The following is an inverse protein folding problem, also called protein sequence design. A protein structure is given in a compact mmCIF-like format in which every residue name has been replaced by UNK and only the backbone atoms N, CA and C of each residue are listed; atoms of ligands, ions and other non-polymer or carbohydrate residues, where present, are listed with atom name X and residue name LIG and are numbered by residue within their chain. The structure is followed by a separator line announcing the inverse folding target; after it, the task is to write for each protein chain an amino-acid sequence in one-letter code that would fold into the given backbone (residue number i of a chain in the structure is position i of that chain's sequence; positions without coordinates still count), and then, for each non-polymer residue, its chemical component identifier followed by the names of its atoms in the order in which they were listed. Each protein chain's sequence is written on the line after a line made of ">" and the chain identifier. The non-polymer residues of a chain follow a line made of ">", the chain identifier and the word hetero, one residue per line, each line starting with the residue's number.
data_IF_127568840309
#
_entry.id   IF_127568840309
#
_cell.length_a   1.000
_cell.length_b   1.000
_cell.length_c   1.000
_cell.angle_alpha   90.00
_cell.angle_beta   90.00
_cell.angle_gamma   90.00
#
_symmetry.space_group_name_H-M   'P 1'
#
loop_
_entity.id
_entity.type
_entity.pdbx_description
1 polymer ?
#
# COMPACT_ATOMS: atom_id res chain seq x y z
N UNK A 1 -3.43 -51.88 -1.28
CA UNK A 1 -2.60 -50.44 -1.08
C UNK A 1 -2.81 -49.73 -1.82
N UNK A 2 -3.58 -48.43 -1.61
CA UNK A 2 -4.26 -47.67 -2.60
C UNK A 2 -3.22 -46.46 -2.55
N UNK A 3 -3.49 -46.21 -4.49
CA UNK A 3 -2.79 -44.74 -4.79
C UNK A 3 -3.44 -43.49 -4.19
N UNK A 4 -2.98 -42.44 -3.82
CA UNK A 4 -3.60 -40.83 -3.15
C UNK A 4 -3.63 -40.51 -4.99
N UNK A 5 -5.21 -40.28 -4.61
CA UNK A 5 -5.91 -39.20 -5.88
C UNK A 5 -5.23 -38.10 -6.63
N UNK A 6 -5.77 -38.52 -7.67
CA UNK A 6 -4.95 -37.42 -9.05
C UNK A 6 -5.77 -36.09 -8.47
N UNK A 7 -4.83 -34.87 -7.90
CA UNK A 7 -5.37 -33.42 -7.94
C UNK A 7 -6.25 -33.14 -8.93
N UNK A 8 -7.44 -32.78 -8.59
CA UNK A 8 -8.44 -32.53 -9.15
C UNK A 8 -8.19 -31.03 -10.48
N UNK A 9 -7.78 -31.12 -11.85
CA UNK A 9 -7.73 -29.89 -11.92
C UNK A 9 -9.12 -28.97 -12.18
N UNK A 10 -9.42 -27.84 -12.00
CA UNK A 10 -10.78 -27.19 -12.12
C UNK A 10 -10.97 -26.95 -13.84
N UNK A 11 -11.49 -27.44 -13.96
CA UNK A 11 -12.06 -27.95 -15.37
C UNK A 11 -13.19 -26.53 -15.02
N UNK A 12 -13.03 -24.92 -15.62
CA UNK A 12 -14.00 -24.50 -16.08
C UNK A 12 -13.80 -23.37 -17.18
N UNK A 13 -14.14 -24.05 -18.01
CA UNK A 13 -13.91 -22.98 -19.45
C UNK A 13 -15.37 -22.95 -19.78
N UNK A 14 -15.86 -22.24 -18.87
CA UNK A 14 -17.26 -21.83 -18.90
C UNK A 14 -17.70 -20.69 -19.69
N UNK A 15 -17.69 -20.91 -21.57
CA UNK A 15 -18.20 -20.39 -22.11
C UNK A 15 -17.11 -19.23 -22.76
N UNK A 16 -16.48 -19.34 -23.83
CA UNK A 16 -15.71 -18.38 -24.59
C UNK A 16 -16.41 -17.19 -24.51
N UNK A 17 -16.62 -16.11 -23.72
CA UNK A 17 -17.58 -14.34 -23.72
C UNK A 17 -15.91 -14.31 -24.78
N UNK A 18 -16.28 -13.72 -26.13
CA UNK A 18 -15.53 -12.34 -26.78
C UNK A 18 -15.39 -11.35 -26.18
N UNK A 19 -14.63 -11.42 -25.34
CA UNK A 19 -13.94 -10.07 -24.45
C UNK A 19 -13.00 -8.98 -25.40
N UNK A 20 -13.16 -7.56 -25.30
CA UNK A 20 -12.47 -7.33 -25.70
C UNK A 20 -10.65 -7.16 -25.45
N UNK A 21 -10.42 -7.62 -24.39
CA UNK A 21 -9.04 -7.80 -23.52
C UNK A 21 -8.90 -9.76 -23.51
N UNK A 22 -7.97 -10.47 -23.76
CA UNK A 22 -8.12 -11.75 -23.05
C UNK A 22 -8.27 -11.81 -21.44
N UNK A 23 -8.99 -12.99 -20.68
CA UNK A 23 -9.50 -12.67 -19.50
C UNK A 23 -8.28 -13.40 -18.80
N UNK A 24 -6.88 -12.89 -18.59
CA UNK A 24 -5.86 -13.67 -17.64
C UNK A 24 -6.67 -13.90 -16.19
N UNK A 25 -6.10 -15.10 -15.47
CA UNK A 25 -6.15 -14.90 -14.17
C UNK A 25 -5.21 -13.98 -13.37
N UNK A 26 -5.55 -13.21 -12.70
CA UNK A 26 -4.98 -12.42 -11.13
C UNK A 26 -4.46 -14.04 -10.64
N UNK A 27 -3.16 -13.80 -10.22
CA UNK A 27 -2.54 -15.06 -9.28
C UNK A 27 -2.65 -14.87 -8.08
N UNK A 28 -2.47 -15.74 -7.07
CA UNK A 28 -2.43 -15.93 -5.99
C UNK A 28 -3.48 -14.87 -5.50
N UNK A 29 -5.16 -14.21 -5.71
CA UNK A 29 -6.17 -14.07 -4.99
C UNK A 29 -5.89 -14.80 -3.68
N UNK A 30 -6.63 -13.99 -2.88
CA UNK A 30 -6.51 -14.61 -1.38
C UNK A 30 -5.89 -14.62 -0.34
N UNK A 31 -4.41 -14.34 -1.29
CA UNK A 31 -2.93 -14.06 -0.27
C UNK A 31 -2.52 -13.22 -0.14
N UNK A 32 -2.01 -13.09 1.00
CA UNK A 32 -0.37 -12.14 1.04
C UNK A 32 0.55 -11.75 -0.76
N UNK A 33 0.51 -13.02 -1.30
CA UNK A 33 1.62 -13.22 -2.65
C UNK A 33 0.75 -12.64 -3.72
N UNK A 34 -0.89 -11.85 -3.34
CA UNK A 34 -1.44 -11.59 -4.88
C UNK A 34 -0.42 -10.89 -5.70
N UNK A 35 -1.02 -10.80 -7.03
CA UNK A 35 -0.18 -10.65 -7.88
C UNK A 35 -0.52 -8.72 -7.91
N UNK A 36 0.23 -8.15 -8.10
CA UNK A 36 -0.37 -6.61 -8.24
C UNK A 36 -0.38 -6.28 -9.86
N UNK A 37 -1.66 -5.57 -9.80
CA UNK A 37 -2.53 -5.36 -11.05
C UNK A 37 -1.56 -4.37 -11.66
N UNK A 38 -0.55 -3.48 -11.73
CA UNK A 38 0.41 -3.29 -12.54
C UNK A 38 1.45 -4.45 -13.11
N UNK A 39 1.52 -5.45 -12.33
CA UNK A 39 2.09 -6.79 -13.19
C UNK A 39 1.18 -7.43 -13.93
N UNK A 40 0.07 -7.55 -13.38
CA UNK A 40 -1.43 -7.83 -14.74
C UNK A 40 -0.92 -7.23 -15.96
N UNK A 41 -1.00 -5.79 -16.19
CA UNK A 41 -1.03 -5.48 -17.06
C UNK A 41 -0.16 -5.30 -17.75
N UNK A 42 1.16 -5.68 -17.37
CA UNK A 42 2.49 -5.49 -18.23
C UNK A 42 2.84 -7.29 -18.76
N UNK A 43 1.50 -8.09 -17.55
CA UNK A 43 1.65 -9.83 -18.27
C UNK A 43 0.57 -9.77 -19.39
N UNK A 44 -0.65 -9.01 -19.29
CA UNK A 44 -1.59 -8.53 -20.47
C UNK A 44 -1.62 -8.21 -21.71
N UNK A 45 -0.58 -6.84 -21.46
CA UNK A 45 0.11 -6.05 -22.78
C UNK A 45 1.54 -7.39 -23.41
N UNK A 46 1.93 -7.93 -22.44
CA UNK A 46 3.07 -9.58 -23.34
C UNK A 46 2.47 -10.12 -24.08
N UNK A 47 1.27 -10.75 -23.83
CA UNK A 47 0.38 -11.82 -23.90
C UNK A 47 -0.19 -11.24 -25.60
N UNK A 48 -0.75 -10.02 -25.21
CA UNK A 48 -1.38 -9.15 -26.27
C UNK A 48 -0.18 -8.76 -27.53
N UNK A 49 1.10 -8.52 -27.42
CA UNK A 49 2.26 -8.67 -28.18
C UNK A 49 2.22 -6.82 -28.23
N UNK A 50 1.77 -6.25 -27.28
CA UNK A 50 1.53 -4.68 -27.27
C UNK A 50 2.29 -3.79 -26.42
N UNK A 51 2.34 -2.92 -26.12
CA UNK A 51 2.93 -1.77 -25.27
C UNK A 51 2.41 -1.51 -24.46
N UNK A 52 2.97 -1.84 -23.05
CA UNK A 52 2.32 -1.16 -22.11
C UNK A 52 1.35 0.33 -22.18
N UNK A 53 1.55 1.02 -22.74
CA UNK A 53 1.37 2.72 -23.31
C UNK A 53 -0.06 2.32 -24.26
N UNK A 54 -0.01 1.71 -25.10
CA UNK A 54 -0.85 1.10 -26.19
C UNK A 54 -2.23 0.73 -25.38
N UNK A 55 -1.90 -0.75 -24.40
CA UNK A 55 -2.65 -0.76 -23.29
C UNK A 55 -3.99 -0.07 -22.59
N UNK A 56 -2.82 0.98 -21.82
CA UNK A 56 -3.42 2.64 -21.23
C UNK A 56 -4.41 3.00 -22.36
N UNK A 57 -3.73 3.27 -23.58
CA UNK A 57 -4.36 3.98 -24.41
C UNK A 57 -6.01 3.19 -24.90
N UNK A 58 -6.10 1.98 -25.02
CA UNK A 58 -7.08 1.47 -25.09
C UNK A 58 -8.05 1.34 -23.72
N UNK A 59 -7.64 1.31 -22.85
CA UNK A 59 -8.21 1.75 -21.50
C UNK A 59 -8.92 2.94 -21.68
N UNK A 60 -7.97 4.32 -21.93
CA UNK A 60 -8.69 5.54 -21.88
C UNK A 60 -9.42 5.63 -23.01
N UNK A 61 -9.44 5.31 -23.61
CA UNK A 61 -10.75 4.96 -24.95
C UNK A 61 -11.92 4.27 -24.68
N UNK A 62 -11.91 3.18 -24.08
CA UNK A 62 -12.95 2.72 -23.14
C UNK A 62 -13.86 3.57 -22.42
N UNK A 63 -12.85 3.99 -21.60
CA UNK A 63 -13.41 5.01 -20.61
C UNK A 63 -13.66 6.13 -20.76
N UNK A 64 -13.60 6.63 -22.08
CA UNK A 64 -14.08 7.65 -22.47
C UNK A 64 -13.58 9.37 -22.22
N UNK A 65 -12.45 9.07 -21.13
CA UNK A 65 -11.20 9.93 -20.66
C UNK A 65 -9.75 9.31 -20.00
N UNK A 66 -9.49 10.42 -19.85
CA UNK A 66 -7.88 10.02 -19.26
C UNK A 66 -7.98 9.28 -18.11
N UNK A 67 -7.98 8.29 -17.82
CA UNK A 67 -7.77 7.71 -16.59
C UNK A 67 -6.79 7.47 -16.58
N UNK A 68 -5.55 6.83 -17.01
CA UNK A 68 -4.50 6.35 -17.46
C UNK A 68 -3.26 7.86 -17.88
N UNK A 69 -2.40 8.59 -17.09
CA UNK A 69 -1.39 9.12 -18.01
C UNK A 69 -0.86 8.61 -18.72
N UNK A 70 -0.53 9.18 -19.66
CA UNK A 70 0.92 9.14 -20.96
C UNK A 70 2.19 9.73 -19.87
N UNK A 71 2.74 8.53 -20.06
CA UNK A 71 4.36 8.88 -19.51
C UNK A 71 3.79 8.47 -18.17
N UNK A 72 3.10 8.80 -17.33
CA UNK A 72 3.26 8.32 -15.74
C UNK A 72 3.74 7.68 -14.67
N UNK A 73 4.77 8.17 -13.90
CA UNK A 73 5.78 7.84 -13.25
C UNK A 73 5.54 7.05 -12.15
N UNK A 74 4.03 6.80 -11.42
CA UNK A 74 3.38 6.25 -10.40
C UNK A 74 2.82 5.38 -11.23
N UNK A 75 2.45 4.50 -9.91
CA UNK A 75 1.84 2.91 -9.58
C UNK A 75 0.07 3.55 -10.24
N UNK A 76 -0.40 3.45 -11.32
CA UNK A 76 -2.36 3.88 -11.35
C UNK A 76 -3.02 3.34 -10.38
N UNK A 77 -2.65 1.81 -9.68
CA UNK A 77 -3.72 1.10 -9.36
C UNK A 77 -3.23 1.08 -7.10
N UNK A 78 -1.91 1.78 -7.19
CA UNK A 78 -2.04 1.83 -5.86
C UNK A 78 -2.41 3.02 -4.66
N UNK A 79 -2.66 4.38 -5.43
CA UNK A 79 -3.19 5.42 -4.94
C UNK A 79 -4.42 5.44 -4.68
N UNK A 80 -5.27 5.47 -4.22
CA UNK A 80 -6.49 5.56 -3.50
C UNK A 80 -7.13 6.85 -3.56
N UNK A 81 -7.04 7.23 -5.09
CA UNK A 81 -7.83 8.54 -6.25
C UNK A 81 -8.70 8.37 -6.73
N UNK A 82 -9.42 9.29 -6.88
CA UNK A 82 -11.17 9.07 -7.15
C UNK A 82 -10.87 8.11 -8.22
N UNK A 83 -9.87 8.11 -9.34
CA UNK A 83 -9.16 7.52 -10.52
C UNK A 83 -9.73 5.76 -10.40
N UNK A 84 -8.87 5.70 -9.06
CA UNK A 84 -8.78 3.84 -8.56
C UNK A 84 -10.05 2.87 -9.48
N UNK A 85 -11.38 3.40 -8.92
CA UNK A 85 -11.62 1.99 -9.36
C UNK A 85 -12.51 2.16 -10.93
N UNK A 86 -12.51 3.64 -11.00
CA UNK A 86 -12.85 3.68 -12.76
C UNK A 86 -11.51 2.93 -13.71
N UNK A 87 -10.44 3.05 -12.91
CA UNK A 87 -9.28 2.60 -13.72
C UNK A 87 -9.26 0.99 -13.55
N UNK A 88 -9.94 0.13 -12.60
CA UNK A 88 -10.17 -1.08 -12.37
C UNK A 88 -11.15 -1.53 -13.12
N UNK A 89 -12.82 -0.95 -13.20
CA UNK A 89 -13.54 -1.23 -13.73
C UNK A 89 -13.82 -1.41 -15.11
N UNK A 90 -12.53 -0.51 -15.75
CA UNK A 90 -12.78 -0.36 -17.12
C UNK A 90 -11.73 -1.52 -17.91
N UNK A 91 -10.78 -2.06 -16.78
CA UNK A 91 -10.22 -3.22 -17.35
C UNK A 91 -10.74 -4.61 -17.03
N UNK A 92 -11.71 -4.41 -16.12
CA UNK A 92 -12.74 -5.45 -15.95
C UNK A 92 -13.89 -5.75 -17.09
N UNK A 93 -14.29 -4.62 -17.09
CA UNK A 93 -15.19 -4.87 -18.04
C UNK A 93 -14.50 -5.01 -19.89
N UNK A 94 -13.05 -4.52 -19.65
CA UNK A 94 -12.30 -4.99 -21.44
C UNK A 94 -12.25 -6.52 -21.50
N UNK A 95 -11.95 -7.39 -20.20
CA UNK A 95 -11.32 -8.55 -19.95
C UNK A 95 -12.64 -9.58 -19.58
N UNK A 96 -13.95 -8.90 -19.66
CA UNK A 96 -14.96 -9.28 -18.83
C UNK A 96 -15.04 -10.16 -17.61
N UNK A 97 -14.22 -9.39 -16.95
CA UNK A 97 -13.82 -10.53 -15.55
C UNK A 97 -14.44 -9.61 -14.66
N UNK A 98 -15.83 -9.48 -14.40
CA UNK A 98 -16.40 -8.48 -13.30
C UNK A 98 -16.03 -8.59 -12.53
N UNK A 99 -15.65 -7.85 -11.29
CA UNK A 99 -15.09 -7.75 -9.86
C UNK A 99 -14.19 -8.54 -9.50
N UNK A 100 -13.57 -9.43 -10.19
CA UNK A 100 -12.16 -9.76 -10.51
C UNK A 100 -10.93 -9.13 -10.23
N UNK A 101 -10.60 -8.24 -11.00
CA UNK A 101 -9.41 -7.59 -10.77
C UNK A 101 -8.99 -6.60 -9.53
N UNK A 102 -9.75 -6.15 -8.71
CA UNK A 102 -9.99 -5.33 -7.90
C UNK A 102 -8.98 -6.02 -6.56
N UNK A 103 -8.58 -6.98 -6.32
CA UNK A 103 -8.36 -7.62 -5.52
C UNK A 103 -6.90 -7.71 -6.01
N UNK A 104 -6.01 -7.21 -6.95
CA UNK A 104 -4.51 -6.86 -7.12
C UNK A 104 -4.13 -5.61 -6.72
N UNK A 105 -5.16 -4.99 -6.02
CA UNK A 105 -4.95 -3.39 -5.24
C UNK A 105 -5.57 -3.39 -4.12
N UNK A 106 -4.70 -1.94 -3.28
CA UNK A 106 -5.66 -2.10 -2.02
C UNK A 106 -7.50 -1.34 -2.30
N UNK A 107 -7.70 -1.85 -3.07
CA UNK A 107 -9.10 -1.35 -3.14
C UNK A 107 -10.03 -1.58 -1.58
N UNK A 108 -10.13 -2.81 -0.93
CA UNK A 108 -10.67 -3.37 -0.11
C UNK A 108 -10.49 -2.00 1.21
N UNK A 109 -9.60 -1.48 1.12
CA UNK A 109 -9.02 -0.30 2.42
C UNK A 109 -9.50 0.46 1.70
N UNK A 110 -9.22 0.88 0.30
CA UNK A 110 -9.48 2.38 -0.09
C UNK A 110 -10.62 3.74 0.53
N UNK A 111 -11.48 2.76 1.18
CA UNK A 111 -12.40 4.00 1.92
C UNK A 111 -11.94 4.66 2.82
N UNK A 112 -10.94 3.93 3.91
CA UNK A 112 -10.31 3.75 5.22
C UNK A 112 -8.72 4.92 5.09
N UNK A 113 -8.39 4.53 3.94
CA UNK A 113 -6.96 4.54 3.97
C UNK A 113 -6.74 5.84 2.91
N UNK A 114 -5.79 6.58 3.21
CA UNK A 114 -5.38 7.76 2.41
C UNK A 114 -4.64 7.77 0.86
N UNK A 115 -5.16 8.65 -0.16
CA UNK A 115 -4.71 8.52 -1.21
C UNK A 115 -3.26 7.58 -1.18
N UNK A 116 -2.40 7.99 -0.11
CA UNK A 116 -0.66 8.13 -0.23
C UNK A 116 -0.96 6.59 1.12
N UNK A 117 -1.99 6.02 1.11
CA UNK A 117 -2.36 5.24 2.49
C UNK A 117 -0.96 4.29 2.59
N UNK A 118 -1.09 2.82 1.73
CA UNK A 118 -0.09 1.92 0.97
C UNK A 118 1.03 2.40 0.91
N UNK A 119 1.27 3.87 0.00
CA UNK A 119 2.53 4.52 -0.37
C UNK A 119 2.89 5.61 -0.48
N UNK A 120 3.98 6.16 -0.82
CA UNK A 120 4.66 7.55 -0.59
C UNK A 120 4.30 7.82 -2.22
N UNK A 121 4.63 9.18 -2.68
CA UNK A 121 3.84 9.33 -3.48
C UNK A 121 4.88 9.25 -5.00
N UNK A 122 6.00 9.17 -4.48
CA UNK A 122 7.09 8.84 -5.57
C UNK A 122 8.41 7.26 -5.31
N UNK A 123 7.60 6.18 -5.56
CA UNK A 123 8.56 5.12 -5.61
C UNK A 123 8.77 4.16 -7.08
N UNK A 124 10.55 4.56 -6.78
CA UNK A 124 11.00 3.53 -7.60
C UNK A 124 10.13 1.82 -7.71
N UNK A 125 10.51 0.59 -8.50
CA UNK A 125 10.23 -0.27 -8.45
C UNK A 125 10.57 -1.25 -7.62
N UNK A 126 10.47 -1.66 -6.26
CA UNK A 126 11.03 -2.80 -5.58
C UNK A 126 10.60 -3.83 -6.34
N UNK A 127 11.79 -5.03 -5.67
CA UNK A 127 11.82 -6.40 -5.90
C UNK A 127 12.16 -7.28 -4.80
N UNK A 128 12.08 -8.32 -4.89
CA UNK A 128 12.98 -9.57 -4.42
C UNK A 128 14.14 -10.14 -5.36
N UNK A 129 15.82 -9.79 -4.92
CA UNK A 129 16.48 -10.17 -6.08
C UNK A 129 16.37 -11.59 -6.23
N UNK A 130 15.94 -12.67 -5.16
CA UNK A 130 15.61 -14.13 -5.24
C UNK A 130 14.40 -14.69 -6.42
N UNK A 131 13.56 -13.49 -5.96
CA UNK A 131 12.25 -14.00 -6.75
C UNK A 131 12.57 -13.50 -8.00
N UNK A 132 13.32 -12.95 -8.55
CA UNK A 132 13.97 -12.32 -9.98
C UNK A 132 14.74 -13.21 -10.35
N UNK A 133 15.53 -14.04 -9.37
CA UNK A 133 16.73 -15.20 -10.09
C UNK A 133 16.07 -16.53 -10.59
N UNK A 134 14.75 -16.75 -9.90
CA UNK A 134 14.37 -18.10 -9.95
C UNK A 134 12.95 -17.28 -10.86
N UNK A 135 13.28 -16.96 -11.66
CA UNK A 135 11.79 -16.23 -12.06
C UNK A 135 11.42 -16.87 -13.35
N UNK A 136 10.20 -17.37 -13.29
CA UNK A 136 9.33 -19.00 -14.05
C UNK A 136 8.62 -17.62 -14.81
N UNK A 137 8.85 -17.59 -16.18
CA UNK A 137 7.35 -16.93 -17.27
C UNK A 137 6.46 -16.95 -17.47
N UNK A 138 6.31 -18.70 -16.27
CA UNK A 138 4.44 -19.05 -16.15
C UNK A 138 3.54 -18.54 -14.80
N UNK A 139 4.54 -18.84 -14.48
CA UNK A 139 3.93 -18.76 -12.79
C UNK A 139 4.46 -17.49 -12.19
N UNK A 140 5.36 -17.62 -12.30
CA UNK A 140 6.03 -15.84 -11.31
C UNK A 140 5.25 -14.49 -11.56
N UNK A 141 5.37 -14.06 -10.15
CA UNK A 141 4.51 -12.49 -10.50
C UNK A 141 4.99 -12.36 -9.46
N UNK A 142 4.83 -10.35 -9.69
CA UNK A 142 5.32 -9.31 -8.24
C UNK A 142 4.03 -9.35 -7.95
N UNK A 143 4.49 -9.54 -6.19
CA UNK A 143 3.17 -10.00 -5.51
C UNK A 143 2.72 -8.15 -5.10
N UNK A 144 1.56 -7.85 -4.86
CA UNK A 144 1.38 -6.34 -3.91
C UNK A 144 1.96 -5.76 -2.97
N UNK A 145 2.62 -6.93 -2.28
CA UNK A 145 3.30 -6.31 -1.46
C UNK A 145 4.29 -6.10 -1.49
N UNK A 146 5.62 -6.23 -2.40
CA UNK A 146 6.17 -5.08 -3.29
C UNK A 146 5.62 -3.74 -3.21
N UNK A 147 4.77 -3.62 -3.43
CA UNK A 147 4.64 -1.76 -3.55
C UNK A 147 3.84 -1.03 -2.26
N UNK A 148 3.56 -2.18 -1.07
CA UNK A 148 3.36 -1.43 0.07
C UNK A 148 4.46 -0.88 1.08
N UNK A 149 4.44 0.45 1.60
CA UNK A 149 5.65 0.99 1.69
C UNK A 149 6.52 0.31 2.83
N UNK A 150 5.34 -0.03 3.91
CA UNK A 150 5.81 -0.58 5.55
C UNK A 150 6.32 -2.32 5.09
N UNK A 151 6.19 -2.57 4.08
CA UNK A 151 6.47 -4.43 3.61
C UNK A 151 8.06 -3.85 3.55
N UNK A 152 8.80 -4.15 3.65
CA UNK A 152 10.89 -4.53 4.10
C UNK A 152 11.05 -5.63 3.33
N UNK A 153 10.45 -6.86 3.68
CA UNK A 153 11.12 -8.36 3.17
C UNK A 153 10.00 -8.88 1.90
N UNK A 154 10.73 -9.82 1.70
CA UNK A 154 9.55 -10.82 0.73
C UNK A 154 9.62 -12.10 1.66
N UNK A 155 8.21 -12.27 1.67
CA UNK A 155 7.38 -13.49 2.58
C UNK A 155 7.96 -14.67 1.46
N UNK A 156 7.73 -14.45 0.70
CA UNK A 156 8.90 -15.93 0.23
C UNK A 156 10.13 -15.98 0.67
N UNK A 157 11.66 -15.43 0.20
CA UNK A 157 12.89 -15.52 0.42
C UNK A 157 13.30 -14.92 1.62
N UNK A 158 12.86 -14.22 2.45
CA UNK A 158 13.27 -13.53 3.92
C UNK A 158 13.79 -12.37 3.61
N UNK A 159 14.70 -11.90 2.35
CA UNK A 159 15.11 -11.26 2.04
C UNK A 159 14.86 -9.87 1.99
N UNK A 160 15.29 -8.78 1.74
CA UNK A 160 15.50 -7.47 1.87
C UNK A 160 14.76 -6.92 0.53
N UNK A 161 13.68 -6.22 -0.20
CA UNK A 161 13.14 -5.63 -0.77
C UNK A 161 14.03 -4.43 -1.26
N UNK A 162 14.47 -4.73 -2.50
CA UNK A 162 15.82 -3.92 -2.83
C UNK A 162 14.92 -2.84 -4.14
N UNK A 163 15.20 -1.84 -4.69
CA UNK A 163 15.24 -0.97 -5.64
C UNK A 163 15.91 -0.37 -6.55
N UNK A 164 17.16 -0.76 -6.05
CA UNK A 164 18.56 -0.74 -6.59
C UNK A 164 19.08 -1.49 -7.19
N UNK A 165 19.26 -1.35 -8.49
CA UNK A 165 20.76 -2.39 -9.26
C UNK A 165 22.14 -2.16 -8.67
N UNK A 166 21.97 -3.90 -8.25
CA UNK A 166 23.58 -3.90 -7.54
C UNK A 166 24.71 -3.96 -8.28
N UNK A 167 24.65 -3.63 -9.57
CA UNK A 167 25.62 -3.07 -10.50
C UNK A 167 25.99 -1.85 -10.75
N UNK A 168 25.20 -0.89 -10.55
CA UNK A 168 24.98 0.44 -11.13
C UNK A 168 24.46 1.32 -10.01
N UNK A 169 23.67 0.84 -9.32
CA UNK A 169 23.15 1.85 -7.75
C UNK A 169 22.11 2.40 -8.05
N UNK A 170 21.87 2.15 -9.88
CA UNK A 170 20.29 3.11 -10.07
C UNK A 170 19.26 1.93 -9.78
N UNK A 171 17.73 3.27 -9.07
CA UNK A 171 17.06 2.90 -8.80
C UNK A 171 16.20 2.55 -10.46
N UNK A 172 15.65 1.63 -10.23
CA UNK A 172 14.87 0.90 -11.49
C UNK A 172 13.21 1.91 -11.73
N UNK A 173 12.64 1.97 -12.96
CA UNK A 173 11.09 2.37 -12.99
C UNK A 173 10.46 1.13 -13.15
N UNK A 174 9.18 2.38 -12.47
CA UNK A 174 7.71 1.32 -12.53
C UNK A 174 7.53 0.68 -13.94
N UNK A 175 7.60 1.71 -14.83
CA UNK A 175 7.61 1.36 -15.92
C UNK A 175 8.34 0.74 -16.83
N UNK A 176 8.45 -0.58 -16.98
CA UNK A 176 9.61 -1.35 -17.79
C UNK A 176 8.60 -2.23 -18.63
N UNK A 177 9.01 -3.09 -19.57
CA UNK A 177 8.05 -4.19 -20.49
C UNK A 177 8.41 -5.40 -19.37
N UNK A 178 7.11 -5.97 -19.56
CA UNK A 178 7.65 -7.90 -19.13
C UNK A 178 8.80 -8.15 -18.84
N UNK A 179 9.46 -8.68 -20.12
CA UNK A 179 10.75 -9.15 -20.39
C UNK A 179 12.21 -8.87 -19.85
N UNK A 180 11.98 -7.20 -20.09
CA UNK A 180 13.02 -6.53 -19.42
C UNK A 180 13.23 -5.91 -17.97
N UNK A 181 12.32 -6.75 -17.72
CA UNK A 181 11.85 -6.05 -15.76
C UNK A 181 12.77 -6.73 -15.36
N UNK A 182 13.83 -7.64 -15.62
CA UNK A 182 14.83 -8.85 -14.79
C UNK A 182 16.25 -8.15 -14.78
N UNK A 183 16.13 -7.38 -15.72
CA UNK A 183 17.70 -6.81 -16.15
C UNK A 183 17.14 -4.95 -15.82
N UNK A 184 18.62 -4.72 -15.54
CA UNK A 184 18.90 -2.98 -15.24
C UNK A 184 18.28 -2.33 -16.61
N UNK A 185 17.69 -1.26 -16.21
CA UNK A 185 17.11 -0.73 -17.68
C UNK A 185 18.66 0.36 -18.28
N UNK A 186 19.40 0.45 -17.36
CA UNK A 186 20.54 1.06 -17.46
C UNK A 186 22.05 0.64 -17.91
N UNK A 187 22.55 -0.44 -17.24
CA UNK A 187 23.14 -0.90 -16.90
C UNK A 187 23.46 -2.70 -17.89
N UNK A 188 22.12 -3.20 -18.22
CA UNK A 188 21.76 -4.45 -18.61
C UNK A 188 22.02 -5.64 -17.79
N UNK A 189 22.74 -5.47 -16.29
CA UNK A 189 22.96 -6.19 -15.69
C UNK A 189 21.82 -7.22 -15.04
N UNK A 190 21.58 -8.18 -14.68
CA UNK A 190 20.56 -9.11 -14.39
C UNK A 190 20.51 -8.40 -12.65
N UNK A 191 18.83 -8.28 -12.52
CA UNK A 191 18.04 -7.92 -11.27
C UNK A 191 17.81 -9.38 -10.21
N UNK A 192 18.16 -9.88 -10.54
CA UNK A 192 17.99 -11.43 -9.68
C UNK A 192 19.60 -11.80 -8.90
N UNK A 193 19.83 -12.06 -8.14
CA UNK A 193 20.51 -12.56 -7.46
C UNK A 193 20.38 -13.25 -5.94
N UNK A 194 21.36 -13.80 -5.21
CA UNK A 194 21.17 -14.63 -4.06
C UNK A 194 22.08 -13.17 -3.06
N UNK A 195 21.28 -13.06 -1.72
CA UNK A 195 22.05 -12.01 -0.90
C UNK A 195 23.07 -12.85 -0.61
N UNK A 196 24.19 -12.08 -0.41
CA UNK A 196 24.73 -12.75 1.11
C UNK A 196 24.23 -12.91 2.38
N UNK A 197 24.62 -13.45 3.50
CA UNK A 197 23.56 -14.00 4.60
C UNK A 197 23.91 -12.35 5.22
N UNK A 198 22.97 -12.05 5.18
CA UNK A 198 22.63 -10.86 6.21
C UNK A 198 23.40 -10.84 7.63
N UNK A 199 24.32 -10.51 8.15
CA UNK A 199 24.77 -10.52 10.08
C UNK A 199 23.87 -10.09 10.57
N UNK A 200 22.79 -8.86 9.96
CA UNK A 200 21.25 -8.42 11.06
C UNK A 200 20.38 -9.55 10.39
N UNK A 201 19.56 -10.36 11.38
CA UNK A 201 18.77 -10.70 11.11
C UNK A 201 17.48 -9.57 11.69
N UNK A 202 16.65 -9.90 10.51
CA UNK A 202 15.49 -8.48 10.97
C UNK A 202 15.09 -9.28 12.55
N UNK A 203 14.62 -8.06 12.88
CA UNK A 203 13.95 -7.80 14.34
C UNK A 203 12.96 -8.27 14.39
N UNK A 204 12.72 -8.92 16.10
CA UNK A 204 11.47 -9.34 15.85
C UNK A 204 10.36 -8.14 15.62
N UNK A 205 10.45 -6.86 15.67
CA UNK A 205 9.43 -6.24 15.48
C UNK A 205 9.48 -5.75 13.79
N UNK A 206 10.45 -5.56 13.14
CA UNK A 206 10.20 -6.26 11.42
C UNK A 206 9.33 -6.57 11.24
N UNK A 207 9.77 -8.30 11.68
CA UNK A 207 8.99 -9.08 11.46
C UNK A 207 7.03 -8.99 11.80
N UNK A 208 7.30 -8.31 12.71
CA UNK A 208 5.41 -8.08 13.30
C UNK A 208 5.14 -7.02 12.07
N UNK A 209 6.42 -6.20 12.16
CA UNK A 209 5.60 -5.29 10.89
C UNK A 209 5.14 -5.77 9.92
N UNK A 210 5.85 -6.65 8.97
CA UNK A 210 5.86 -6.98 8.09
C UNK A 210 4.82 -8.22 7.65
N UNK A 211 4.60 -8.80 9.19
CA UNK A 211 3.38 -9.34 9.16
C UNK A 211 1.80 -9.25 9.41
N UNK A 212 1.91 -7.58 9.72
CA UNK A 212 0.79 -6.56 9.66
C UNK A 212 0.30 -6.63 7.98
N UNK A 213 1.65 -6.07 7.54
CA UNK A 213 1.12 -5.59 6.26
C UNK A 213 0.49 -7.07 5.31
N UNK A 214 1.21 -8.07 5.63
CA UNK A 214 1.07 -9.24 4.54
C UNK A 214 -0.40 -9.37 5.31
N UNK A 215 -0.95 -9.45 6.25
CA UNK A 215 -2.43 -9.88 6.91
C UNK A 215 -3.41 -8.68 6.13
N UNK A 216 -3.35 -7.65 5.86
CA UNK A 216 -4.01 -6.18 5.11
C UNK A 216 -4.13 -6.75 3.62
N UNK A 217 -2.92 -7.29 3.24
CA UNK A 217 -2.85 -7.28 1.89
C UNK A 217 -3.54 -8.85 1.77
N UNK A 218 -3.71 -10.02 2.26
CA UNK A 218 -4.41 -11.02 2.22
C UNK A 218 -6.01 -10.37 2.39
N UNK A 219 -6.15 -9.94 3.27
CA UNK A 219 -7.47 -9.04 3.67
C UNK A 219 -7.94 -8.49 1.98
N UNK A 220 -7.20 -7.67 1.40
CA UNK A 220 -7.32 -7.07 0.26
C UNK A 220 -7.40 -8.04 -0.55
N UNK A 221 -6.99 -9.03 -0.64
CA UNK A 221 -7.21 -10.14 -1.85
C UNK A 221 -8.22 -11.30 -1.79
N UNK A 222 -8.89 -11.03 -1.25
CA UNK A 222 -9.66 -11.88 -1.06
C UNK A 222 -11.11 -11.70 -2.08
N UNK A 223 -11.28 -12.92 -2.59
CA UNK A 223 -12.55 -12.15 -3.55
C UNK A 223 -14.14 -12.40 -2.63
N UNK A 224 -14.22 -12.90 -1.54
CA UNK A 224 -15.39 -12.68 -0.82
C UNK A 224 -15.29 -11.38 0.21
N UNK A 225 -14.20 -10.62 0.17
CA UNK A 225 -13.93 -9.09 1.18
C UNK A 225 -14.92 -8.20 0.06
N UNK A 226 -15.70 -7.51 0.82
CA UNK A 226 -16.65 -6.12 0.26
C UNK A 226 -15.54 -5.24 0.83
N UNK A 227 -15.60 -3.83 0.43
CA UNK A 227 -15.01 -2.85 0.73
C UNK A 227 -15.08 -2.52 2.07
N UNK A 228 -14.54 -2.21 2.58
CA UNK A 228 -14.64 -1.48 3.96
C UNK A 228 -15.05 -0.08 4.24
N UNK A 229 -16.70 -0.29 5.32
CA UNK A 229 -16.68 0.98 5.49
C UNK A 229 -15.70 2.25 6.15
N UNK A 230 -16.04 3.67 5.21
CA UNK A 230 -15.20 4.57 5.10
C UNK A 230 -14.89 5.07 7.12
N UNK A 231 -15.29 4.68 8.02
CA UNK A 231 -16.19 5.07 9.27
C UNK A 231 -15.06 4.29 10.18
N UNK A 232 -14.74 3.06 9.85
CA UNK A 232 -14.10 2.11 10.72
C UNK A 232 -13.05 2.59 11.35
N UNK A 233 -11.93 3.68 11.08
CA UNK A 233 -11.06 4.08 11.91
C UNK A 233 -11.73 5.12 12.75
N UNK A 234 -12.90 5.91 12.14
CA UNK A 234 -13.55 6.85 12.94
C UNK A 234 -13.97 6.88 14.40
N UNK A 235 -15.05 5.48 14.05
CA UNK A 235 -15.35 4.35 15.02
C UNK A 235 -14.42 3.74 16.27
N UNK A 236 -13.09 3.58 15.41
CA UNK A 236 -11.96 3.45 16.80
C UNK A 236 -11.74 4.45 17.12
N UNK A 237 -11.17 5.44 17.19
CA UNK A 237 -10.90 6.95 17.26
C UNK A 237 -11.97 7.50 18.17
N UNK A 238 -12.83 7.19 18.22
CA UNK A 238 -14.38 7.90 19.36
C UNK A 238 -14.55 6.90 20.41
N UNK A 239 -14.43 5.65 20.12
CA UNK A 239 -14.59 4.59 21.12
C UNK A 239 -12.95 4.88 22.00
N UNK A 240 -11.93 4.75 21.42
CA UNK A 240 -10.95 4.94 22.17
C UNK A 240 -10.63 6.16 23.09
N UNK A 241 -11.45 7.66 22.85
CA UNK A 241 -11.52 8.86 23.24
C UNK A 241 -12.45 8.60 24.39
N UNK A 242 -13.22 8.06 24.12
CA UNK A 242 -14.84 7.46 25.35
C UNK A 242 -14.43 6.98 26.45
N UNK A 243 -13.03 5.88 26.12
CA UNK A 243 -12.70 4.84 27.12
C UNK A 243 -11.08 6.23 27.96
N UNK A 244 -10.51 6.62 27.59
CA UNK A 244 -9.47 6.72 27.99
C UNK A 244 -9.50 8.76 28.22
N UNK A 245 -10.73 9.31 28.36
CA UNK A 245 -10.82 10.09 29.03
C UNK A 245 -10.11 11.49 28.37
N UNK A 246 -9.48 12.45 29.27
CA UNK A 246 -8.51 13.37 29.32
C UNK A 246 -7.43 13.03 28.16
N UNK A 247 -7.30 14.13 26.91
CA UNK A 247 -6.12 14.19 26.03
C UNK A 247 -4.99 14.05 26.45
N UNK A 248 -5.09 14.64 28.04
CA UNK A 248 -3.38 14.24 28.57
C UNK A 248 -2.84 13.38 28.59
N UNK A 249 -3.55 12.29 28.97
CA UNK A 249 -3.09 10.97 29.44
C UNK A 249 -2.62 10.17 27.83
N UNK A 250 -3.01 10.70 27.11
CA UNK A 250 -2.66 9.62 25.91
C UNK A 250 -1.33 9.92 25.39
N UNK A 251 -0.69 9.42 24.78
CA UNK A 251 1.03 9.36 24.15
C UNK A 251 1.19 10.56 23.20
N UNK A 252 2.03 11.24 23.31
CA UNK A 252 1.73 12.86 22.24
C UNK A 252 1.57 12.64 21.08
N UNK A 253 2.01 11.34 19.98
CA UNK A 253 2.24 10.76 19.46
C UNK A 253 0.43 10.37 18.65
N UNK A 254 -0.59 9.63 19.55
CA UNK A 254 -1.82 9.61 20.01
C UNK A 254 -2.74 11.04 20.12
N UNK A 255 -2.07 11.99 20.80
CA UNK A 255 -2.74 13.11 20.83
C UNK A 255 -2.61 13.99 19.87
N UNK A 256 -1.80 13.86 18.62
CA UNK A 256 -1.54 14.28 17.56
C UNK A 256 -2.76 13.77 16.27
N UNK A 257 -2.68 12.48 16.43
CA UNK A 257 -3.47 11.85 15.89
C UNK A 257 -4.84 12.32 16.08
N UNK A 258 -5.57 11.88 17.25
CA UNK A 258 -6.63 12.42 18.14
C UNK A 258 -6.95 13.64 17.74
N UNK A 259 -6.32 14.90 18.23
CA UNK A 259 -6.48 15.89 17.32
C UNK A 259 -6.64 16.45 16.23
N UNK A 260 -5.83 15.75 15.27
CA UNK A 260 -6.03 16.34 13.58
C UNK A 260 -7.12 16.15 13.65
N UNK A 261 -7.72 14.15 13.99
CA UNK A 261 -9.22 13.97 13.46
C UNK A 261 -10.38 14.44 14.09
N UNK A 262 -10.17 15.45 15.03
CA UNK A 262 -11.23 15.77 16.21
C UNK A 262 -11.59 17.26 14.84
N UNK A 263 -10.62 17.48 14.25
CA UNK A 263 -10.78 19.06 13.51
C UNK A 263 -11.09 18.56 11.97
N UNK A 264 -10.57 17.55 11.52
CA UNK A 264 -11.00 17.18 10.15
C UNK A 264 -11.26 15.64 10.56
N UNK A 265 -12.35 15.22 10.13
CA UNK A 265 -13.21 14.19 10.13
C UNK A 265 -13.26 13.21 8.94
N UNK A 266 -12.88 13.72 7.90
CA UNK A 266 -12.52 13.42 6.40
C UNK A 266 -11.07 12.96 6.08
N UNK A 267 -10.33 12.93 6.97
CA UNK A 267 -8.92 12.56 7.02
C UNK A 267 -8.87 11.50 6.77
N UNK A 268 -7.48 11.01 5.69
CA UNK A 268 -7.56 9.46 5.80
C UNK A 268 -6.28 9.22 6.70
N UNK A 269 -6.01 7.96 6.96
CA UNK A 269 -5.19 7.66 7.88
C UNK A 269 -4.00 6.40 6.44
N UNK A 270 -2.68 6.44 6.90
CA UNK A 270 -1.97 5.69 6.41
C UNK A 270 -1.52 4.39 6.97
N UNK A 271 -1.40 3.19 6.01
CA UNK A 271 -1.02 2.15 6.67
C UNK A 271 0.12 2.21 7.84
N UNK A 272 1.01 2.77 7.12
CA UNK A 272 2.40 3.24 8.67
C UNK A 272 1.73 3.78 9.89
N UNK A 273 0.76 4.41 9.78
CA UNK A 273 0.07 5.09 11.09
C UNK A 273 -0.52 4.00 11.47
N UNK A 274 -1.53 3.02 11.00
CA UNK A 274 -2.28 1.95 11.41
C UNK A 274 -1.74 0.80 12.15
N UNK A 275 -0.44 0.41 11.40
CA UNK A 275 0.75 -0.70 12.21
C UNK A 275 1.19 0.18 13.52
N UNK A 276 1.59 1.34 13.42
CA UNK A 276 1.35 2.09 14.67
C UNK A 276 0.63 2.04 15.67
N UNK A 277 -0.46 2.53 15.51
CA UNK A 277 -1.14 2.43 16.80
C UNK A 277 -1.58 0.70 17.01
N UNK A 278 -1.68 0.13 16.01
CA UNK A 278 -1.76 -1.49 16.19
C UNK A 278 -0.42 -2.04 17.66
N UNK A 279 0.74 -1.15 16.91
CA UNK A 279 1.59 -1.99 18.24
C UNK A 279 1.62 -0.98 19.63
N UNK A 280 0.83 0.12 19.05
CA UNK A 280 0.52 1.20 20.91
C UNK A 280 -0.55 0.37 21.59
N UNK A 281 -1.80 -0.22 20.91
CA UNK A 281 -2.87 -0.75 21.72
C UNK A 281 -2.35 -2.27 21.64
N UNK A 282 -1.61 -2.98 21.39
CA UNK A 282 -1.17 -4.03 21.27
C UNK A 282 -2.32 -5.30 20.48
N UNK A 283 -3.02 -5.15 19.40
CA UNK A 283 -3.58 -5.25 18.61
C UNK A 283 -2.72 -5.94 17.15
N UNK A 284 -3.77 -6.54 16.21
CA UNK A 284 -3.37 -6.65 14.67
C UNK A 284 -3.88 -5.27 13.84
N UNK A 285 -3.39 -4.84 12.92
CA UNK A 285 -4.31 -3.94 12.32
C UNK A 285 -5.68 -4.18 11.34
N UNK A 286 -6.02 -5.88 11.34
CA UNK A 286 -7.09 -6.02 11.05
C UNK A 286 -7.72 -5.95 12.28
N UNK A 287 -7.39 -5.94 13.52
CA UNK A 287 -8.40 -5.64 14.78
C UNK A 287 -9.27 -4.21 14.55
N UNK A 288 -7.87 -3.37 14.06
CA UNK A 288 -8.70 -2.21 14.15
C UNK A 288 -9.25 -1.52 12.96
N UNK A 289 -9.77 -2.31 11.97
CA UNK A 289 -10.32 -2.20 10.85
C UNK A 289 -11.41 -3.63 10.65
N UNK A 290 -11.60 -4.38 10.62
CA UNK A 290 -12.33 -5.38 11.03
C UNK A 290 -13.55 -4.89 12.31
N UNK A 291 -13.21 -4.49 13.62
CA UNK A 291 -13.83 -4.63 14.62
C UNK A 291 -13.10 -3.59 15.50
N UNK A 292 -13.52 -2.46 15.23
CA UNK A 292 -12.83 -0.80 15.57
C UNK A 292 -13.56 -0.26 17.17
N UNK A 293 -14.68 -0.78 16.99
CA UNK A 293 -15.00 -0.48 18.81
C UNK A 293 -14.87 -1.26 19.94
N UNK A 294 -14.94 -2.44 19.62
CA UNK A 294 -14.43 -3.79 20.11
C UNK A 294 -12.83 -3.55 20.43
N UNK A 295 -11.87 -3.28 19.56
CA UNK A 295 -10.55 -3.21 19.53
C UNK A 295 -10.23 -2.19 20.87
N UNK A 296 -10.56 -0.87 20.47
CA UNK A 296 -10.30 0.32 21.20
C UNK A 296 -10.66 -0.10 22.51
N UNK A 297 -11.96 -0.68 22.87
CA UNK A 297 -12.28 -0.83 24.54
C UNK A 297 -11.05 -1.73 25.29
N UNK A 298 -10.19 -2.28 24.75
CA UNK A 298 -9.44 -3.13 25.35
C UNK A 298 -8.25 -2.41 25.58
N UNK A 299 -7.50 -2.74 26.84
CA UNK A 299 -6.68 -1.97 27.99
C UNK A 299 -5.27 -1.44 27.17
N UNK A 300 -4.83 -0.65 26.53
CA UNK A 300 -3.84 -0.33 26.10
C UNK A 300 -2.34 -0.38 26.68
N UNK A 301 -1.33 -0.70 26.06
CA UNK A 301 -0.58 -0.73 26.70
C UNK A 301 0.12 0.83 27.09
N UNK A 302 0.06 1.72 27.01
CA UNK A 302 0.82 2.79 26.96
C UNK A 302 1.11 3.22 28.26
N UNK A 303 1.24 2.88 29.40
CA UNK A 303 1.77 3.18 30.74
C UNK A 303 3.44 2.15 30.44
N UNK A 304 3.28 1.52 29.10
CA UNK A 304 4.65 0.78 28.76
C UNK A 304 5.39 1.72 28.10
N UNK A 305 5.00 2.70 27.59
CA UNK A 305 5.45 3.21 26.56
C UNK A 305 6.14 4.71 26.52
N UNK A 306 6.61 4.85 27.86
CA UNK A 306 7.87 6.09 28.09
C UNK A 306 8.53 5.90 27.39
N UNK A 307 8.52 7.41 26.83
CA UNK A 307 9.63 7.59 25.64
C UNK A 307 9.36 7.38 24.19
N UNK A 308 8.09 6.62 23.88
CA UNK A 308 8.05 5.84 22.93
C UNK A 308 7.12 7.05 21.71
N UNK A 309 7.98 7.66 20.92
CA UNK A 309 6.92 8.41 20.22
C UNK A 309 6.86 7.72 18.48
N UNK A 310 7.01 7.38 17.73
CA UNK A 310 6.90 6.36 16.82
C UNK A 310 7.67 5.05 16.49
N UNK A 311 7.02 3.89 16.54
CA UNK A 311 7.84 2.76 15.42
C UNK A 311 8.64 3.59 14.32
N UNK A 312 10.06 2.91 14.36
CA UNK A 312 10.68 3.65 13.13
C UNK A 312 10.64 3.21 11.62
N UNK A 313 9.12 2.64 11.34
CA UNK A 313 8.90 2.29 9.96
C UNK A 313 9.36 3.29 8.83
N UNK A 314 10.60 3.28 8.44
CA UNK A 314 10.99 4.20 7.38
C UNK A 314 11.15 4.84 7.84
N UNK A 315 12.57 5.99 7.25
CA UNK A 315 12.72 7.06 7.50
C UNK A 315 12.01 8.04 7.11
N UNK A 316 11.51 9.60 8.63
CA UNK A 316 10.71 10.16 8.48
C UNK A 316 10.85 11.00 7.11
N UNK A 317 9.86 10.50 6.16
CA UNK A 317 9.55 12.21 4.88
C UNK A 317 9.06 13.19 6.00
N UNK A 318 9.88 14.00 6.34
CA UNK A 318 8.93 15.55 7.01
C UNK A 318 7.79 15.78 6.40
N UNK A 319 6.91 16.09 7.52
CA UNK A 319 5.79 16.49 6.57
C UNK A 319 5.97 17.68 5.55
N UNK A 320 5.25 17.97 4.78
CA UNK A 320 5.52 18.84 3.89
C UNK A 320 5.19 20.15 4.77
N UNK A 321 6.49 21.09 4.71
CA UNK A 321 6.68 22.32 5.59
C UNK A 321 5.02 23.21 5.19
N UNK A 322 4.26 23.04 4.34
CA UNK A 322 3.10 23.60 4.26
C UNK A 322 1.75 23.10 5.30
N UNK A 323 2.09 21.81 5.47
CA UNK A 323 1.06 21.22 6.44
C UNK A 323 1.39 21.54 8.38
N UNK A 324 2.54 21.25 8.43
CA UNK A 324 2.81 21.96 9.28
C UNK A 324 2.63 23.24 9.74
N UNK A 325 2.97 24.46 8.61
CA UNK A 325 2.93 25.65 8.72
C UNK A 325 1.06 26.38 8.59
N UNK A 326 0.25 25.25 8.22
CA UNK A 326 -1.39 24.99 8.01
C UNK A 326 -1.96 24.88 9.92
N UNK A 327 -1.37 23.79 10.17
CA UNK A 327 -1.73 23.78 11.33
C UNK A 327 -1.22 24.47 13.03
N UNK A 328 0.06 25.03 12.70
CA UNK A 328 0.67 26.36 13.11
C UNK A 328 -0.38 27.28 13.25
N UNK A 329 -0.63 27.72 12.22
CA UNK A 329 -1.74 28.56 11.70
C UNK A 329 -2.88 28.78 12.15
N UNK A 330 -3.61 28.05 12.15
CA UNK A 330 -4.56 27.62 13.28
C UNK A 330 -4.66 27.49 14.00
N UNK A 331 -3.74 27.12 14.64
CA UNK A 331 -3.74 26.74 16.40
C UNK A 331 -3.44 28.28 16.63
N UNK A 332 -2.46 29.05 16.23
CA UNK A 332 -1.93 30.25 16.86
C UNK A 332 -3.39 31.35 16.76
N UNK A 333 -4.11 31.47 15.39
CA UNK A 333 -5.13 31.63 15.18
C UNK A 333 -6.08 31.85 16.39
N UNK A 334 -6.62 30.37 16.64
CA UNK A 334 -7.17 30.23 17.93
C UNK A 334 -6.83 30.53 18.78
N UNK A 335 -6.13 30.94 18.94
CA UNK A 335 -5.19 31.58 20.45
C UNK A 335 -5.12 32.93 20.84
N UNK A 336 -5.25 33.62 19.51
CA UNK A 336 -5.49 35.22 19.12
C UNK A 336 -5.67 36.09 20.47
N UNK A 337 -6.69 35.76 21.28
CA UNK A 337 -7.22 36.06 22.24
C UNK A 337 -6.19 36.19 23.38
N UNK A 338 -4.96 35.07 23.69
CA UNK A 338 -4.09 34.93 24.89
C UNK A 338 -2.59 34.85 24.19
N UNK A 339 -2.48 34.97 22.75
CA UNK A 339 -0.87 35.20 21.99
C UNK A 339 -0.70 35.83 21.43
N UNK A 340 0.06 36.89 21.09
CA UNK A 340 0.57 37.81 20.17
C UNK A 340 1.00 37.38 18.77
N UNK A 341 0.48 36.97 18.29
CA UNK A 341 0.98 36.95 16.85
C UNK A 341 2.27 37.66 16.17
N UNK A 342 3.84 37.03 16.09
CA UNK A 342 4.90 37.98 15.06
C UNK A 342 4.56 38.27 13.99
N UNK A 343 4.65 39.36 13.37
CA UNK A 343 4.76 40.09 12.44
C UNK A 343 4.89 38.61 11.10
N UNK A 344 4.07 39.00 9.73
CA UNK A 344 4.20 38.00 8.40
C UNK A 344 5.34 38.09 8.17
N UNK A 345 6.13 39.34 8.34
CA UNK A 345 7.99 39.68 7.86
C UNK A 345 8.82 39.16 8.27
N UNK A 346 8.73 39.09 10.01
CA UNK A 346 9.41 38.05 10.80
C UNK A 346 9.39 36.34 10.43
N UNK A 347 8.42 35.96 10.40
CA UNK A 347 7.87 34.43 10.24
C UNK A 347 8.94 33.91 8.35
N UNK A 348 8.66 35.42 7.79
CA UNK A 348 8.88 34.92 6.33
C UNK A 348 10.55 35.40 6.52
N UNK A 349 11.20 35.76 7.41
CA UNK A 349 12.84 35.68 7.19
C UNK A 349 13.46 34.59 7.95
N UNK A 350 12.55 33.84 8.79
CA UNK A 350 13.27 32.75 9.48
C UNK A 350 12.35 31.37 8.72
N UNK A 351 11.95 31.14 7.92
CA UNK A 351 11.25 30.45 7.42
C UNK A 351 12.30 29.29 6.76
N UNK A 352 13.43 29.44 6.44
CA UNK A 352 14.50 28.62 5.64
C UNK A 352 14.32 27.43 5.38
#
# INVERSE_FOLDING_TARGET
>A
MTYPRSAQHPSALQGALWTALPPLLLHNSGTAMVENLDHYLLRLAHVLGITHDTLLGICNAKAGKVLFSPHGTSSPFLCNDTGLEARIEVLEALTGQTQALRYGTPWVCSAVLGVYGFTTASRTRRWCPVCYLQWDPETSIEPLAWSIDVKTTCSLHGCELVDRCRSCGKAQPARTRYRARRACRFCHAPLGWEPAPVATAQTPLDRWVDVQADQVIELCSDPAQEKLPADRFHLFLEALSAMHGDRADLPAALRSVVSLWSYAPSTKISLKMLVNLAGMHGCSVLDILLDPVKTAQREPFFGFWEGFDYLPLTPRSRLRGSVRLQVTLRNLLRRAAVCYLPSLDFVADHAG
#
